data_IF_093539154473
#
_entry.id   IF_093539154473
#
_cell.length_a   1.000
_cell.length_b   1.000
_cell.length_c   1.000
_cell.angle_alpha   90.00
_cell.angle_beta   90.00
_cell.angle_gamma   90.00
#
_symmetry.space_group_name_H-M   'P 1'
#
loop_
_entity.id
_entity.type
_entity.pdbx_description
1 polymer ?
#
# COMPACT_ATOMS: atom_id res chain seq x y z
N UNK A 1 18.93 -6.12 5.96
CA UNK A 1 18.68 -4.78 5.53
C UNK A 1 17.54 -4.72 6.03
N UNK A 2 17.09 -2.83 6.05
CA UNK A 2 15.76 -2.78 6.69
C UNK A 2 14.75 -1.53 5.40
N UNK A 3 14.03 -2.46 4.55
CA UNK A 3 13.54 -1.32 3.73
C UNK A 3 12.79 -0.29 4.02
N UNK A 4 13.06 0.83 3.49
CA UNK A 4 12.51 2.17 3.97
C UNK A 4 12.08 2.65 2.48
N UNK A 5 10.86 3.43 2.90
CA UNK A 5 9.71 4.49 2.15
C UNK A 5 10.12 5.13 1.64
N UNK A 6 10.42 5.41 0.84
CA UNK A 6 11.31 6.54 0.34
C UNK A 6 10.59 7.77 0.16
N UNK A 7 9.10 7.37 -0.59
CA UNK A 7 8.46 8.31 -1.37
C UNK A 7 6.99 7.33 -1.41
N UNK A 8 5.82 8.38 -1.59
CA UNK A 8 4.42 7.46 -1.78
C UNK A 8 3.58 8.69 -2.62
N UNK A 9 3.05 8.39 -3.64
CA UNK A 9 2.06 9.19 -4.75
C UNK A 9 1.29 8.50 -4.95
N UNK A 10 0.07 9.46 -5.65
CA UNK A 10 -0.91 8.92 -6.31
C UNK A 10 -0.79 9.34 -7.99
N UNK A 11 -1.17 9.32 -8.91
CA UNK A 11 -2.07 9.46 -10.31
C UNK A 11 -3.18 10.63 -10.24
N UNK A 12 -3.64 10.01 -9.41
CA UNK A 12 -5.66 10.55 -8.96
C UNK A 12 -5.53 11.64 -8.37
N UNK A 13 -4.70 11.59 -7.38
CA UNK A 13 -4.73 12.63 -5.64
C UNK A 13 -3.26 12.61 -5.49
N UNK A 14 -3.56 14.35 -4.33
CA UNK A 14 -2.31 14.87 -4.18
C UNK A 14 -2.26 14.06 -2.52
N UNK A 15 -1.54 13.02 -2.41
CA UNK A 15 -1.54 12.02 -1.25
C UNK A 15 -1.41 12.57 0.15
N UNK A 16 -0.86 14.11 0.15
CA UNK A 16 -0.44 14.58 1.39
C UNK A 16 -1.56 15.72 2.34
N UNK A 17 -2.62 16.03 0.94
CA UNK A 17 -3.88 17.05 1.24
C UNK A 17 -5.14 15.94 1.12
N UNK A 18 -4.95 15.12 0.36
CA UNK A 18 -6.23 14.37 0.00
C UNK A 18 -7.18 13.75 1.17
N UNK A 19 -8.26 14.48 0.94
CA UNK A 19 -9.60 14.46 1.84
C UNK A 19 -10.81 13.59 1.14
N UNK A 20 -11.39 12.33 1.50
CA UNK A 20 -12.12 11.39 0.80
C UNK A 20 -13.56 12.74 0.70
N UNK A 21 -14.20 12.75 -0.04
CA UNK A 21 -15.72 13.18 -0.05
C UNK A 21 -16.55 12.42 0.80
N UNK A 22 -16.10 10.96 0.81
CA UNK A 22 -17.14 10.09 1.76
C UNK A 22 -16.14 9.49 2.35
N UNK A 23 -15.69 9.58 3.81
CA UNK A 23 -14.57 9.54 4.56
C UNK A 23 -15.04 7.48 5.09
N UNK A 24 -16.19 7.32 5.06
CA UNK A 24 -16.60 5.86 5.22
C UNK A 24 -16.63 4.50 3.61
N UNK A 25 -16.62 5.25 2.56
CA UNK A 25 -16.64 4.70 1.45
C UNK A 25 -15.78 5.41 0.32
N UNK A 26 -14.79 5.45 0.34
CA UNK A 26 -13.49 5.29 -0.11
C UNK A 26 -12.08 4.84 -0.51
N UNK A 27 -11.44 4.74 -1.99
CA UNK A 27 -10.36 4.05 -1.79
C UNK A 27 -9.64 4.88 -3.19
N UNK A 28 -8.35 5.05 -2.58
CA UNK A 28 -7.63 5.80 -3.82
C UNK A 28 -6.34 4.89 -4.00
N UNK A 29 -5.69 4.58 -5.41
CA UNK A 29 -4.44 4.16 -5.59
C UNK A 29 -2.87 4.81 -5.43
N UNK A 30 -2.12 4.15 -4.86
CA UNK A 30 -1.42 5.27 -3.95
C UNK A 30 0.38 4.10 -4.88
N UNK A 31 1.20 4.60 -5.43
CA UNK A 31 2.39 3.65 -5.29
C UNK A 31 3.33 4.27 -4.51
N UNK A 32 3.97 3.16 -3.94
CA UNK A 32 4.81 3.56 -2.95
C UNK A 32 6.35 3.13 -3.48
N UNK A 33 7.54 3.68 -3.24
CA UNK A 33 8.47 3.80 -3.66
C UNK A 33 9.12 3.33 -2.47
N UNK A 34 9.91 2.16 -2.47
CA UNK A 34 10.37 1.73 -1.02
C UNK A 34 11.69 1.06 -1.74
N UNK A 35 13.22 1.27 -0.69
CA UNK A 35 14.31 1.45 -0.91
C UNK A 35 15.31 0.71 0.17
N UNK A 36 16.39 0.19 0.11
CA UNK A 36 16.77 -0.07 1.44
C UNK A 36 17.83 1.19 2.16
N UNK A 37 17.75 1.11 3.38
CA UNK A 37 17.78 2.25 4.11
C UNK A 37 19.26 2.46 4.31
N UNK A 38 19.48 4.01 3.95
CA UNK A 38 20.96 4.24 3.70
C UNK A 38 21.65 4.09 2.60
N UNK A 39 20.86 2.90 1.79
CA UNK A 39 21.29 2.05 0.25
C UNK A 39 21.20 2.66 -1.24
N UNK A 40 21.55 2.49 -2.23
CA UNK A 40 21.20 2.62 -3.48
C UNK A 40 20.44 1.56 -3.93
N UNK A 41 19.68 1.54 -4.92
CA UNK A 41 17.92 1.29 -5.32
C UNK A 41 16.84 1.54 -5.03
N UNK A 42 15.68 1.61 -5.55
CA UNK A 42 14.39 1.69 -5.56
C UNK A 42 13.76 0.91 -5.73
N UNK A 43 12.41 0.61 -5.56
CA UNK A 43 11.24 -0.53 -6.32
C UNK A 43 10.12 0.40 -6.26
N UNK A 44 8.77 -0.15 -7.08
CA UNK A 44 7.76 0.90 -6.96
C UNK A 44 6.89 -0.22 -7.23
N UNK A 45 5.89 -0.04 -5.96
CA UNK A 45 4.52 -1.09 -5.47
C UNK A 45 3.67 -0.35 -5.68
N UNK A 46 2.61 -0.46 -6.69
CA UNK A 46 0.89 -0.01 -6.87
C UNK A 46 0.19 -0.84 -5.70
N UNK A 47 -0.67 -0.21 -4.46
CA UNK A 47 -1.48 -0.57 -3.65
C UNK A 47 -3.10 0.47 -3.79
N UNK A 48 -3.85 -0.07 -3.75
CA UNK A 48 -5.51 0.06 -3.12
C UNK A 48 -5.53 0.57 -1.79
N UNK A 49 -5.24 1.62 -0.81
CA UNK A 49 -5.57 2.13 0.56
C UNK A 49 -7.05 2.16 0.21
N UNK A 50 -8.34 1.66 0.84
CA UNK A 50 -9.20 1.38 1.44
C UNK A 50 -9.90 1.18 1.81
N UNK A 51 -11.51 1.96 2.42
CA UNK A 51 -12.30 1.77 3.52
C UNK A 51 -12.76 0.35 3.41
N UNK A 52 -13.27 -0.43 5.01
CA UNK A 52 -13.69 -1.73 4.74
C UNK A 52 -14.86 -1.74 4.14
N UNK A 53 -15.72 -0.54 4.03
CA UNK A 53 -17.10 -0.67 3.32
C UNK A 53 -16.97 -0.63 2.02
N UNK A 54 -15.76 0.19 1.43
CA UNK A 54 -15.28 0.02 -0.02
C UNK A 54 -15.16 -1.16 -0.87
N UNK A 55 -14.45 -1.92 0.06
CA UNK A 55 -13.67 -3.01 0.12
C UNK A 55 -14.64 -4.17 -0.29
N UNK A 56 -15.90 -4.03 0.51
CA UNK A 56 -17.34 -4.86 1.39
C UNK A 56 -17.77 -4.96 -0.58
N UNK A 57 -18.22 -3.47 -1.02
CA UNK A 57 -18.95 -3.55 -2.39
C UNK A 57 -18.12 -3.83 -3.60
N UNK A 58 -16.67 -3.55 -3.30
CA UNK A 58 -16.11 -4.21 -4.72
C UNK A 58 -15.89 -5.54 -4.34
N UNK A 59 -15.90 -6.22 -3.66
CA UNK A 59 -15.91 -7.83 -2.80
C UNK A 59 -17.62 -8.74 -3.47
N UNK A 60 -18.52 -7.59 -3.33
CA UNK A 60 -19.68 -8.27 -3.66
C UNK A 60 -19.76 -8.05 -5.21
N UNK A 61 -19.75 -6.85 -5.90
CA UNK A 61 -19.74 -6.34 -7.47
C UNK A 61 -18.64 -7.11 -8.52
N UNK A 62 -17.65 -7.39 -7.79
CA UNK A 62 -16.89 -7.59 -8.57
C UNK A 62 -15.55 -9.37 -7.99
N UNK A 63 -16.18 -9.71 -7.47
CA UNK A 63 -16.23 -10.90 -6.84
C UNK A 63 -14.54 -11.06 -5.52
N UNK A 64 -13.95 -11.81 -4.87
CA UNK A 64 -13.06 -11.64 -4.49
C UNK A 64 -11.86 -11.66 -4.78
N UNK A 65 -11.14 -10.70 -3.87
CA UNK A 65 -10.15 -9.72 -4.03
C UNK A 65 -8.84 -10.10 -3.80
N UNK A 66 -8.09 -10.62 -4.28
CA UNK A 66 -6.46 -11.24 -3.78
C UNK A 66 -5.55 -10.32 -3.62
N UNK A 67 -4.46 -10.57 -2.30
CA UNK A 67 -3.31 -9.64 -2.36
C UNK A 67 -4.08 -8.38 -1.63
N UNK A 68 -4.83 -8.35 -0.14
CA UNK A 68 -5.57 -7.61 0.89
C UNK A 68 -5.12 -7.45 1.69
N UNK A 69 -4.16 -6.37 2.10
CA UNK A 69 -3.43 -6.75 3.95
C UNK A 69 -4.60 -5.83 4.52
N UNK A 70 -5.26 -5.97 5.67
CA UNK A 70 -6.40 -5.67 6.30
C UNK A 70 -5.71 -5.69 7.52
N UNK A 71 -5.19 -4.92 8.40
CA UNK A 71 -4.82 -4.40 9.63
C UNK A 71 -5.60 -3.26 10.44
N UNK A 72 -6.15 -3.51 12.10
CA UNK A 72 -6.93 -2.58 12.69
C UNK A 72 -6.24 -1.71 13.32
N UNK A 73 -5.01 -1.26 12.89
CA UNK A 73 -4.11 -0.26 13.46
C UNK A 73 -2.98 -0.06 12.31
N UNK A 74 -2.78 1.26 12.29
CA UNK A 74 -1.43 1.71 11.55
C UNK A 74 -0.42 0.94 11.49
N UNK A 75 0.26 1.17 12.71
CA UNK A 75 1.61 0.19 13.17
C UNK A 75 1.38 -1.36 12.77
N UNK A 76 0.38 -2.24 12.83
CA UNK A 76 0.47 -3.21 12.38
C UNK A 76 0.45 -3.80 10.64
N UNK A 77 -0.68 -2.70 10.04
CA UNK A 77 -0.34 -2.13 8.81
C UNK A 77 0.97 -2.08 8.08
N UNK A 78 1.97 -1.03 8.67
CA UNK A 78 3.21 -0.94 8.47
C UNK A 78 3.85 -2.51 8.39
N UNK A 79 3.85 -2.85 9.48
CA UNK A 79 4.34 -4.40 9.96
C UNK A 79 4.30 -5.40 8.70
N UNK A 80 3.04 -5.45 8.32
CA UNK A 80 2.61 -6.59 7.53
C UNK A 80 3.24 -5.77 6.12
N UNK A 81 3.68 -4.76 5.72
CA UNK A 81 3.59 -3.99 4.15
C UNK A 81 5.04 -4.14 4.40
N UNK A 82 5.94 -4.07 5.25
CA UNK A 82 7.10 -3.97 5.32
C UNK A 82 7.52 -5.50 5.60
N UNK A 83 7.28 -6.73 6.00
CA UNK A 83 7.48 -7.97 5.72
C UNK A 83 6.80 -8.22 4.26
N UNK A 84 6.14 -7.88 3.44
CA UNK A 84 5.96 -8.30 2.13
C UNK A 84 7.38 -7.72 1.49
N UNK A 85 7.46 -6.27 1.39
CA UNK A 85 8.55 -5.75 0.89
C UNK A 85 10.09 -6.13 1.05
N UNK A 86 10.17 -6.83 2.16
CA UNK A 86 11.43 -7.72 2.88
C UNK A 86 11.32 -8.55 1.81
N UNK A 87 10.31 -9.47 2.08
CA UNK A 87 10.56 -10.91 1.17
C UNK A 87 10.89 -10.77 -0.52
N UNK A 88 10.34 -9.71 -1.18
CA UNK A 88 10.00 -9.49 -2.50
C UNK A 88 11.13 -9.02 -2.86
N UNK A 89 12.06 -7.63 -2.17
CA UNK A 89 13.60 -7.65 -2.72
C UNK A 89 14.65 -8.50 -2.16
N UNK A 90 14.58 -9.56 -1.01
CA UNK A 90 15.26 -10.65 -1.30
C UNK A 90 15.30 -11.93 -2.25
N UNK A 91 14.31 -11.74 -3.22
CA UNK A 91 13.58 -13.09 -4.13
C UNK A 91 14.47 -12.19 -5.37
N UNK A 92 14.42 -11.09 -5.94
CA UNK A 92 15.00 -10.40 -6.81
C UNK A 92 16.42 -10.10 -6.85
N UNK A 93 17.62 -10.44 -5.94
CA UNK A 93 19.22 -10.19 -6.02
C UNK A 93 19.51 -11.93 -6.15
N UNK A 94 18.80 -12.73 -6.77
CA UNK A 94 18.90 -14.06 -7.69
C UNK A 94 19.79 -13.82 -9.00
#
# INVERSE_FOLDING_TARGET
MRAALRFASSADIDVVTYVPADPADDGVRVRLIVGPQGGAGEESFDVLVCTPLRLGRVVREQGPQLGRIIAPTWDELAERVTGIGYREFEDHRH
#
